data_IF_792513366708
#
_entry.id   IF_792513366708
#
_cell.length_a   1.000
_cell.length_b   1.000
_cell.length_c   1.000
_cell.angle_alpha   90.00
_cell.angle_beta   90.00
_cell.angle_gamma   90.00
#
_symmetry.space_group_name_H-M   'P 1'
#
loop_
_entity.id
_entity.type
_entity.pdbx_description
1 polymer ?
#
# COMPACT_ATOMS: atom_id res chain seq x y z
N UNK A 1 4.31 -34.21 21.29
CA UNK A 1 3.48 -34.57 19.75
C UNK A 1 2.63 -33.68 19.35
N UNK A 2 1.74 -33.50 20.30
CA UNK A 2 0.42 -31.68 20.16
C UNK A 2 1.07 -30.56 20.15
N UNK A 3 2.18 -30.20 20.58
CA UNK A 3 2.57 -28.89 20.93
C UNK A 3 3.40 -28.58 19.11
N UNK A 4 4.08 -29.59 18.70
CA UNK A 4 4.69 -29.21 17.63
C UNK A 4 3.90 -29.00 16.55
N UNK A 5 2.93 -29.43 16.14
CA UNK A 5 1.98 -28.67 15.61
C UNK A 5 1.18 -27.96 15.85
N UNK A 6 1.11 -27.61 16.52
CA UNK A 6 0.42 -26.11 17.45
C UNK A 6 1.33 -24.85 17.08
N UNK A 7 2.36 -25.10 17.34
CA UNK A 7 3.28 -23.69 17.01
C UNK A 7 4.17 -23.78 15.87
N UNK A 8 4.31 -25.11 14.89
CA UNK A 8 4.56 -24.27 13.50
C UNK A 8 2.96 -23.89 12.71
N UNK A 9 2.45 -24.12 13.15
CA UNK A 9 1.06 -23.12 12.71
C UNK A 9 0.85 -21.46 13.09
N UNK A 10 1.07 -21.70 14.23
CA UNK A 10 1.28 -20.15 15.07
C UNK A 10 2.61 -19.63 14.53
N UNK A 11 3.73 -20.12 14.36
CA UNK A 11 4.83 -19.63 14.19
C UNK A 11 4.26 -19.43 12.51
N UNK A 12 3.80 -19.63 11.49
CA UNK A 12 3.42 -19.69 10.03
C UNK A 12 2.32 -18.99 9.73
N UNK A 13 1.56 -18.78 10.90
CA UNK A 13 0.30 -17.80 10.82
C UNK A 13 1.03 -16.23 11.25
N UNK A 14 2.01 -16.00 12.30
CA UNK A 14 2.50 -15.21 12.51
C UNK A 14 3.73 -14.57 11.02
N UNK A 15 4.12 -15.32 10.58
CA UNK A 15 5.13 -14.97 9.44
C UNK A 15 4.40 -14.36 8.69
N UNK A 16 3.40 -14.90 8.41
CA UNK A 16 2.08 -14.75 7.20
C UNK A 16 1.83 -13.08 7.29
N UNK A 17 0.86 -12.90 8.59
CA UNK A 17 0.94 -11.68 9.25
C UNK A 17 1.84 -10.46 8.87
N UNK A 18 2.82 -10.74 9.37
CA UNK A 18 3.85 -9.88 9.97
C UNK A 18 4.41 -9.42 8.23
N UNK A 19 4.65 -10.56 7.16
CA UNK A 19 4.61 -10.49 5.54
C UNK A 19 3.92 -9.37 5.36
N UNK A 20 2.73 -9.95 5.80
CA UNK A 20 1.43 -8.95 5.00
C UNK A 20 1.57 -7.57 5.47
N UNK A 21 1.60 -7.46 6.87
CA UNK A 21 1.55 -6.43 7.38
C UNK A 21 2.94 -5.21 6.69
N UNK A 22 3.95 -6.29 6.78
CA UNK A 22 5.47 -5.11 6.53
C UNK A 22 5.31 -4.74 4.81
N UNK A 23 4.79 -5.69 4.01
CA UNK A 23 4.90 -5.69 2.56
C UNK A 23 3.50 -4.36 2.08
N UNK A 24 2.57 -4.85 3.08
CA UNK A 24 1.41 -3.56 2.85
C UNK A 24 1.57 -2.56 3.36
N UNK A 25 2.92 -2.20 4.33
CA UNK A 25 2.80 -0.82 4.84
C UNK A 25 4.26 0.01 3.58
N UNK A 26 4.79 -0.92 2.77
CA UNK A 26 5.65 -0.05 2.06
C UNK A 26 5.06 0.09 0.90
N UNK A 27 3.76 -0.95 0.06
CA UNK A 27 3.25 -0.74 -0.84
C UNK A 27 2.01 0.35 -0.91
N UNK A 28 1.14 0.27 0.71
CA UNK A 28 0.70 1.88 0.72
C UNK A 28 1.27 3.16 0.68
N UNK A 29 2.39 3.37 1.30
CA UNK A 29 3.08 4.17 1.25
C UNK A 29 3.49 4.82 -0.18
N UNK A 30 4.01 3.60 -1.07
CA UNK A 30 4.50 4.22 -2.32
C UNK A 30 3.20 4.75 -3.23
N UNK A 31 1.94 3.63 -3.07
CA UNK A 31 0.53 3.77 -3.94
C UNK A 31 0.17 5.59 -2.97
N UNK A 32 0.11 5.83 -1.84
CA UNK A 32 -0.49 7.02 -1.53
C UNK A 32 0.04 8.18 -1.77
N UNK A 33 1.94 8.07 -2.06
CA UNK A 33 2.70 8.89 -2.70
C UNK A 33 2.63 9.50 -3.49
N UNK A 34 2.21 8.19 -4.86
CA UNK A 34 2.26 8.29 -6.02
C UNK A 34 0.70 8.89 -6.28
N UNK A 35 -0.15 8.49 -5.54
CA UNK A 35 -1.12 8.97 -5.73
C UNK A 35 -1.69 10.84 -5.35
N UNK A 36 -0.62 11.27 -4.34
CA UNK A 36 0.12 12.87 -4.16
C UNK A 36 0.68 13.36 -5.51
N UNK A 37 1.03 12.52 -6.39
CA UNK A 37 1.83 13.01 -7.29
C UNK A 37 3.52 13.37 -6.84
N UNK A 38 3.80 12.65 -6.21
CA UNK A 38 5.25 12.18 -5.96
C UNK A 38 5.68 11.14 -7.35
N UNK A 39 6.56 12.42 -8.13
CA UNK A 39 7.88 11.82 -8.39
C UNK A 39 8.77 10.80 -8.49
N UNK A 40 8.90 10.43 -7.15
CA UNK A 40 9.64 9.28 -6.93
C UNK A 40 8.74 8.33 -7.21
N UNK A 41 8.45 8.12 -6.06
CA UNK A 41 7.34 6.82 -5.98
C UNK A 41 6.44 6.39 -7.44
N UNK A 42 5.86 7.50 -8.02
CA UNK A 42 5.64 7.13 -9.81
C UNK A 42 6.70 6.74 -10.48
N UNK A 43 7.99 6.66 -10.22
CA UNK A 43 9.23 6.05 -10.96
C UNK A 43 8.92 5.15 -10.65
N UNK A 44 9.41 4.37 -9.44
CA UNK A 44 9.50 3.50 -8.44
C UNK A 44 8.54 2.40 -9.26
N UNK A 45 7.21 2.54 -8.77
CA UNK A 45 6.19 2.18 -9.19
C UNK A 45 6.23 1.25 -10.17
N UNK A 46 6.40 2.41 -11.03
CA UNK A 46 6.84 2.12 -12.96
C UNK A 46 7.91 1.04 -12.82
N UNK A 47 8.94 1.16 -12.12
CA UNK A 47 10.00 0.14 -12.08
C UNK A 47 10.08 -1.06 -12.15
N UNK A 48 9.53 -1.11 -10.98
CA UNK A 48 9.35 -2.22 -10.14
C UNK A 48 7.60 -3.11 -10.32
N UNK A 49 6.60 -2.22 -10.88
CA UNK A 49 5.49 -3.21 -10.72
C UNK A 49 5.12 -3.28 -11.91
N UNK A 50 4.23 -3.88 -12.78
CA UNK A 50 3.63 -3.91 -14.07
C UNK A 50 2.17 -3.67 -13.89
N UNK A 51 1.34 -3.56 -14.65
CA UNK A 51 0.38 -2.82 -14.37
C UNK A 51 -0.01 -3.89 -13.42
N UNK A 52 -0.63 -5.53 -14.03
CA UNK A 52 -1.38 -6.17 -13.70
C UNK A 52 -0.73 -6.60 -12.00
N UNK A 53 0.33 -6.77 -11.82
CA UNK A 53 0.75 -7.05 -10.14
C UNK A 53 0.49 -5.42 -9.00
N UNK A 54 1.08 -4.51 -9.64
CA UNK A 54 0.31 -3.26 -9.18
C UNK A 54 -1.44 -3.09 -8.65
N UNK A 55 -2.09 -3.59 -9.78
CA UNK A 55 -3.36 -3.80 -9.37
C UNK A 55 -3.96 -5.08 -8.74
N UNK A 56 -3.10 -6.27 -8.76
CA UNK A 56 -3.14 -7.17 -7.52
C UNK A 56 -2.91 -6.71 -6.41
N UNK A 57 -1.76 -6.11 -5.88
CA UNK A 57 -1.20 -5.46 -4.76
C UNK A 57 -2.16 -4.66 -4.24
N UNK A 58 -2.71 -3.59 -4.83
CA UNK A 58 -3.76 -2.80 -4.63
C UNK A 58 -5.09 -3.43 -4.27
N UNK A 59 -5.46 -4.07 -4.88
CA UNK A 59 -6.34 -5.27 -4.59
C UNK A 59 -6.05 -5.60 -2.58
N UNK A 60 -5.30 -6.27 -2.85
CA UNK A 60 -4.36 -7.14 -1.42
C UNK A 60 -4.42 -6.45 -0.33
N UNK A 61 -3.84 -5.30 -0.97
CA UNK A 61 -3.32 -3.94 0.41
C UNK A 61 -4.30 -2.81 0.55
N UNK A 62 -5.54 -3.18 -0.32
CA UNK A 62 -6.68 -2.01 -0.44
C UNK A 62 -6.94 -1.54 1.57
N UNK A 63 -7.09 -2.59 2.23
CA UNK A 63 -7.01 -2.04 3.52
C UNK A 63 -5.70 -1.32 4.62
N UNK A 64 -4.64 -1.71 3.98
CA UNK A 64 -3.47 -0.98 4.04
C UNK A 64 -2.91 0.68 3.34
N UNK A 65 -3.19 0.47 1.96
CA UNK A 65 -3.59 1.97 1.79
C UNK A 65 -4.85 2.76 1.84
N UNK A 66 -5.88 2.72 2.35
CA UNK A 66 -6.80 3.45 3.07
C UNK A 66 -6.44 3.66 4.81
N UNK A 67 -5.63 2.69 5.37
CA UNK A 67 -4.66 3.53 6.15
C UNK A 67 -3.84 4.73 6.25
N UNK A 68 -2.59 4.08 4.84
CA UNK A 68 -1.88 5.05 5.25
C UNK A 68 -2.59 6.07 4.45
N UNK A 69 -3.48 6.49 3.72
CA UNK A 69 -4.49 7.56 3.15
C UNK A 69 -4.83 8.23 4.45
N UNK A 70 -5.14 7.88 5.28
CA UNK A 70 -6.24 8.08 6.66
C UNK A 70 -4.71 9.14 6.94
N UNK A 71 -3.77 8.65 7.28
CA UNK A 71 -2.79 8.69 8.59
C UNK A 71 -1.65 9.86 7.96
N UNK A 72 -1.90 9.81 5.98
CA UNK A 72 -1.27 10.82 5.47
C UNK A 72 -1.89 12.12 4.62
N UNK A 73 -2.66 11.64 4.88
CA UNK A 73 -3.80 12.79 3.76
C UNK A 73 -4.80 13.00 4.86
N UNK A 74 -5.69 12.55 5.48
CA UNK A 74 -6.85 13.00 6.08
C UNK A 74 -6.42 13.38 7.54
N UNK A 75 -5.29 12.71 8.62
CA UNK A 75 -5.08 13.37 9.93
C UNK A 75 -3.97 14.80 9.31
N UNK A 76 -3.38 15.09 8.33
CA UNK A 76 -2.64 16.35 7.79
C UNK A 76 -3.38 17.54 7.96
N UNK A 77 -4.32 16.87 6.89
CA UNK A 77 -5.37 17.76 6.24
C UNK A 77 -6.24 18.68 7.50
N UNK A 78 -6.37 17.76 8.46
CA UNK A 78 -7.24 18.25 9.91
C UNK A 78 -6.50 19.21 10.49
N UNK A 79 -4.83 18.59 10.93
CA UNK A 79 -4.64 18.79 11.94
C UNK A 79 -3.83 20.56 11.27
N UNK A 80 -3.05 20.15 10.06
CA UNK A 80 -2.56 21.91 9.50
C UNK A 80 -3.01 22.06 8.24
N UNK A 81 -4.48 21.73 7.70
CA UNK A 81 -4.60 22.48 7.06
C UNK A 81 -4.37 22.50 5.51
N UNK A 82 -3.55 21.48 5.23
CA UNK A 82 -2.98 20.92 4.06
C UNK A 82 -3.68 20.58 2.92
N UNK A 83 -3.24 21.23 1.47
CA UNK A 83 -4.22 20.28 0.25
C UNK A 83 -4.05 18.91 0.69
N UNK A 84 -5.62 17.87 0.45
CA UNK A 84 -5.68 16.68 0.21
C UNK A 84 -5.16 16.15 -0.66
N UNK A 85 -4.95 15.07 -1.40
CA UNK A 85 -5.04 14.20 -1.93
C UNK A 85 -6.05 13.63 -2.49
N UNK A 86 -6.39 13.41 -3.73
CA UNK A 86 -7.62 12.73 -4.19
C UNK A 86 -7.78 11.11 -4.11
N UNK A 87 -8.43 10.55 -3.40
CA UNK A 87 -8.02 9.54 -3.44
C UNK A 87 -8.79 8.27 -4.69
N UNK A 88 -7.77 8.54 -5.92
CA UNK A 88 -8.33 8.26 -6.93
C UNK A 88 -7.56 7.21 -7.43
N UNK A 89 -7.56 5.92 -7.18
CA UNK A 89 -6.89 4.25 -7.92
C UNK A 89 -6.66 4.87 -9.53
N UNK A 90 -7.65 5.25 -10.20
CA UNK A 90 -8.01 4.73 -11.87
C UNK A 90 -6.92 5.84 -12.25
N UNK A 91 -6.99 7.27 -11.84
CA UNK A 91 -6.09 8.29 -11.98
C UNK A 91 -4.85 8.01 -12.25
N UNK A 92 -4.52 7.58 -10.64
CA UNK A 92 -3.01 6.48 -10.81
C UNK A 92 -2.31 5.38 -11.88
N UNK A 93 -3.11 5.04 -12.30
CA UNK A 93 -3.02 4.26 -13.20
C UNK A 93 -3.05 4.19 -14.52
N UNK A 94 -3.86 5.13 -14.68
CA UNK A 94 -3.79 6.30 -16.18
C UNK A 94 -2.39 6.93 -15.82
N UNK A 95 -2.18 7.39 -15.12
CA UNK A 95 -0.48 8.47 -14.95
C UNK A 95 0.72 7.40 -14.97
N UNK A 96 0.59 6.05 -14.74
CA UNK A 96 1.40 5.19 -14.74
C UNK A 96 2.01 4.22 -15.67
N UNK A 97 0.94 4.06 -16.67
CA UNK A 97 0.55 2.97 -17.68
C UNK A 97 0.22 3.41 -19.22
N UNK A 98 -0.86 5.04 -18.84
CA UNK A 98 -1.15 5.22 -20.51
C UNK A 98 -0.51 6.35 -20.81
N UNK A 99 0.46 6.73 -20.58
CA UNK A 99 1.91 7.55 -21.09
C UNK A 99 2.66 6.93 -22.16
#
# INVERSE_FOLDING_TARGET
MYYDFEFWVLFSSFFLVLTYLVLGFIIAFEVVLAMSGSSVALKWIKKHCSYKELYAEVIIFYPMILLAYFFLEVVPHHLFGVHKAVFDIQDLFERLYQN
#
